data_IF_153205214925
#
_entry.id   IF_153205214925
#
_cell.length_a   1.000
_cell.length_b   1.000
_cell.length_c   1.000
_cell.angle_alpha   90.00
_cell.angle_beta   90.00
_cell.angle_gamma   90.00
#
_symmetry.space_group_name_H-M   'P 1'
#
loop_
_entity.id
_entity.type
_entity.pdbx_description
1 polymer ?
#
# COMPACT_ATOMS: atom_id res chain seq x y z
N UNK A 1 9.58 6.52 24.44
CA UNK A 1 9.14 6.81 23.15
C UNK A 1 9.70 6.20 22.15
N UNK A 2 9.17 5.74 20.77
CA UNK A 2 9.90 5.56 20.00
C UNK A 2 10.50 6.43 18.93
N UNK A 3 12.16 5.77 18.74
CA UNK A 3 13.09 6.19 17.62
C UNK A 3 12.33 6.48 16.60
N UNK A 4 12.18 7.70 15.42
CA UNK A 4 11.80 7.42 14.51
C UNK A 4 12.77 6.82 13.45
N UNK A 5 13.76 6.92 13.71
CA UNK A 5 14.39 6.08 12.69
C UNK A 5 14.16 4.72 12.53
N UNK A 6 13.78 3.58 14.09
CA UNK A 6 13.31 2.71 13.72
C UNK A 6 12.41 2.51 13.23
N UNK A 7 11.46 2.96 13.49
CA UNK A 7 10.27 3.13 12.40
C UNK A 7 10.56 3.18 11.07
N UNK A 8 11.45 3.93 10.23
CA UNK A 8 11.53 4.43 9.59
C UNK A 8 12.11 3.03 8.59
N UNK A 9 13.49 2.56 9.14
CA UNK A 9 14.28 1.28 9.15
C UNK A 9 12.98 -0.22 8.98
N UNK A 10 12.19 -0.25 10.01
CA UNK A 10 10.96 -1.34 9.54
C UNK A 10 10.33 -1.17 8.50
N UNK A 11 9.80 0.53 8.07
CA UNK A 11 8.89 0.56 6.81
C UNK A 11 9.74 0.11 5.41
N UNK A 12 10.72 0.39 5.63
CA UNK A 12 12.45 0.74 4.55
C UNK A 12 12.13 -1.18 4.32
N UNK A 13 12.41 -2.05 5.23
CA UNK A 13 12.60 -3.42 5.05
C UNK A 13 10.97 -3.96 4.79
N UNK A 14 9.85 -3.94 5.29
CA UNK A 14 8.95 -4.08 4.99
C UNK A 14 8.54 -3.76 3.26
N UNK A 15 8.99 -2.55 3.08
CA UNK A 15 8.43 -2.25 1.25
C UNK A 15 9.42 -3.53 0.78
N UNK A 16 10.93 -3.53 1.07
CA UNK A 16 11.78 -4.17 0.30
C UNK A 16 11.23 -5.89 0.66
N UNK A 17 10.89 -6.13 1.37
CA UNK A 17 10.24 -7.36 1.45
C UNK A 17 9.10 -8.24 0.74
N UNK A 18 7.95 -6.99 1.21
CA UNK A 18 6.91 -7.21 0.65
C UNK A 18 6.10 -6.33 -0.28
N UNK A 19 6.81 -5.32 -0.88
CA UNK A 19 6.22 -4.25 -1.36
C UNK A 19 5.36 -3.82 -1.27
N UNK A 20 5.37 -3.48 0.11
CA UNK A 20 3.63 -2.25 1.45
C UNK A 20 4.81 -2.28 2.51
N UNK A 21 4.38 -0.91 3.02
CA UNK A 21 4.91 -0.34 3.96
C UNK A 21 4.22 -1.35 5.77
N UNK A 22 3.81 -2.64 5.38
CA UNK A 22 2.99 -3.43 6.69
C UNK A 22 3.26 -4.63 6.63
N UNK A 23 4.12 -5.22 5.61
CA UNK A 23 4.62 -6.10 5.90
C UNK A 23 3.32 -7.66 5.38
N UNK A 24 2.55 -7.20 5.04
CA UNK A 24 1.49 -8.00 4.67
C UNK A 24 1.68 -8.68 3.30
N UNK A 25 1.80 -9.92 2.76
CA UNK A 25 1.62 -10.07 1.73
C UNK A 25 0.37 -9.50 0.54
N UNK A 26 0.82 -9.22 -0.75
CA UNK A 26 0.21 -8.05 -1.81
C UNK A 26 -1.31 -9.06 -2.10
N UNK A 27 -1.06 -10.46 -1.59
CA UNK A 27 -2.58 -11.44 -2.39
C UNK A 27 -3.43 -11.34 -1.00
N UNK A 28 -3.09 -10.87 0.16
CA UNK A 28 -4.17 -11.06 1.32
C UNK A 28 -4.24 -9.09 1.23
N UNK A 29 -3.77 -8.28 0.79
CA UNK A 29 -3.74 -6.99 1.17
C UNK A 29 -4.73 -6.14 -0.55
N UNK A 30 -4.46 -6.79 -1.70
CA UNK A 30 -5.08 -6.60 -2.96
C UNK A 30 -5.85 -7.41 -3.24
N UNK A 31 -7.23 -7.01 -2.20
CA UNK A 31 -8.52 -8.23 -2.88
C UNK A 31 -9.31 -7.01 -3.28
N UNK A 32 -9.52 -6.13 -3.53
CA UNK A 32 -10.73 -5.33 -3.23
C UNK A 32 -11.75 -5.27 -4.34
N UNK A 33 -10.77 -6.04 -5.99
CA UNK A 33 -11.16 -6.23 -7.26
C UNK A 33 -12.20 -7.68 -6.92
N UNK A 34 -12.25 -8.66 -6.30
CA UNK A 34 -12.71 -9.71 -6.02
C UNK A 34 -14.46 -9.38 -5.85
N UNK A 35 -14.74 -10.39 -6.73
CA UNK A 35 -15.92 -10.00 -6.72
C UNK A 35 -16.72 -9.12 -7.42
N UNK A 36 -16.10 -8.23 -8.58
CA UNK A 36 -16.64 -7.21 -9.24
C UNK A 36 -16.06 -7.44 -10.64
N UNK A 37 -17.00 -7.44 -11.47
CA UNK A 37 -16.54 -7.07 -12.88
C UNK A 37 -15.69 -5.84 -13.68
N UNK A 38 -14.77 -6.10 -13.22
CA UNK A 38 -13.23 -5.79 -14.36
C UNK A 38 -12.55 -6.25 -15.31
N UNK A 39 -12.62 -5.23 -16.34
CA UNK A 39 -11.51 -5.84 -17.78
C UNK A 39 -10.38 -5.52 -16.89
N UNK A 40 -9.79 -6.74 -17.77
CA UNK A 40 -8.23 -7.08 -17.45
C UNK A 40 -7.91 -6.52 -18.85
N UNK A 41 -8.21 -5.61 -19.73
CA UNK A 41 -7.72 -4.89 -20.82
C UNK A 41 -8.48 -3.08 -21.21
N UNK A 42 -7.88 -2.34 -21.75
CA UNK A 42 -8.49 -0.95 -21.72
C UNK A 42 -6.93 -0.26 -21.83
N UNK A 43 -7.36 1.56 -22.14
CA UNK A 43 -6.71 2.08 -22.61
C UNK A 43 -5.83 2.53 -21.14
N UNK A 44 -6.21 2.65 -19.90
CA UNK A 44 -5.58 3.06 -18.76
C UNK A 44 -6.09 1.69 -17.75
N UNK A 45 -4.74 1.71 -16.93
CA UNK A 45 -4.90 1.17 -15.97
C UNK A 45 -4.91 1.81 -15.05
N UNK A 46 -5.88 1.08 -14.02
CA UNK A 46 -6.03 1.59 -12.31
C UNK A 46 -5.58 1.37 -11.30
N UNK A 47 -4.65 2.48 -10.91
CA UNK A 47 -3.82 1.89 -10.19
C UNK A 47 -3.50 2.47 -8.96
N UNK A 48 -4.07 1.88 -8.21
CA UNK A 48 -4.35 2.32 -6.33
C UNK A 48 -2.83 2.59 -5.49
N UNK A 49 -1.85 2.67 -5.77
CA UNK A 49 -0.97 2.35 -5.00
C UNK A 49 -1.19 1.46 -3.72
N UNK A 50 -1.95 0.80 -3.81
CA UNK A 50 -2.37 0.15 -2.27
C UNK A 50 -2.79 1.00 -1.06
N UNK A 51 -3.39 2.38 -1.57
CA UNK A 51 -3.63 3.13 -0.08
C UNK A 51 -4.61 2.97 0.66
N UNK A 52 -5.85 2.85 -0.34
CA UNK A 52 -6.81 2.06 0.16
C UNK A 52 -6.82 0.94 0.82
N UNK A 53 -6.32 0.01 0.34
CA UNK A 53 -6.32 -1.02 0.49
C UNK A 53 -4.93 -1.07 2.36
N UNK A 54 -4.70 0.05 2.21
CA UNK A 54 -3.54 0.05 3.62
C UNK A 54 -4.55 0.80 4.77
N UNK A 55 -5.45 1.21 4.70
CA UNK A 55 -6.26 2.06 5.59
C UNK A 55 -6.70 0.88 6.40
N UNK A 56 -7.27 -0.29 6.69
CA UNK A 56 -7.50 -0.68 8.11
C UNK A 56 -6.22 -0.90 8.50
N UNK A 57 -4.94 -1.46 8.00
CA UNK A 57 -3.95 -2.00 9.13
C UNK A 57 -3.22 -0.37 8.98
N UNK A 58 -3.28 0.78 8.77
CA UNK A 58 -3.05 1.88 9.36
C UNK A 58 -3.45 2.20 10.50
N UNK A 59 -5.09 2.18 10.84
CA UNK A 59 -6.26 2.33 11.88
C UNK A 59 -5.90 1.17 12.94
N UNK A 60 -5.68 0.29 12.46
CA UNK A 60 -5.20 -0.50 13.55
C UNK A 60 -3.75 -0.68 14.22
N UNK A 61 -2.27 -0.48 13.23
CA UNK A 61 -1.24 -0.08 13.48
C UNK A 61 -1.19 1.15 14.82
N UNK A 62 -2.37 2.44 14.37
CA UNK A 62 -2.54 3.26 15.03
C UNK A 62 -3.31 3.42 16.48
N UNK A 63 -4.11 2.06 16.44
CA UNK A 63 -4.61 2.08 17.76
C UNK A 63 -4.38 1.13 18.67
N UNK A 64 -3.24 0.31 18.09
CA UNK A 64 -2.22 -0.59 18.79
C UNK A 64 -1.12 0.65 19.65
N UNK A 65 -0.53 1.43 18.63
CA UNK A 65 0.68 2.38 19.05
C UNK A 65 -0.16 3.79 20.08
N UNK A 66 -1.45 4.07 19.97
CA UNK A 66 -2.71 4.88 21.55
C UNK A 66 -2.46 4.10 22.71
N UNK A 67 -2.29 2.77 22.46
CA UNK A 67 -2.29 2.07 23.86
C UNK A 67 -1.01 1.43 24.23
N UNK A 68 -0.14 1.95 23.11
CA UNK A 68 1.07 1.43 24.07
C UNK A 68 1.88 2.76 24.78
N UNK A 69 1.33 3.83 24.16
CA UNK A 69 1.77 5.37 24.68
C UNK A 69 1.13 5.31 26.43
N UNK A 70 -0.05 5.05 26.62
CA UNK A 70 -1.09 4.95 27.66
C UNK A 70 -0.56 3.42 28.47
N UNK A 71 0.02 2.77 28.28
CA UNK A 71 0.91 1.47 28.73
C UNK A 71 1.88 1.42 29.82
N UNK A 72 2.23 0.37 30.52
CA UNK A 72 2.99 0.07 31.31
C UNK A 72 3.88 -1.08 30.32
N UNK A 73 3.62 -1.79 28.68
CA UNK A 73 4.11 -2.83 28.20
C UNK A 73 5.50 -1.82 26.71
N UNK A 74 5.39 -0.80 27.22
CA UNK A 74 6.50 -0.64 26.54
C UNK A 74 7.87 -1.05 26.60
N UNK A 75 8.15 -1.25 27.52
CA UNK A 75 9.49 -2.45 28.04
C UNK A 75 9.33 -3.61 26.55
N UNK A 76 8.62 -4.27 26.36
CA UNK A 76 8.44 -5.67 25.73
C UNK A 76 8.41 -5.21 24.07
N UNK A 77 8.28 -3.96 23.94
CA UNK A 77 8.42 -3.49 22.51
C UNK A 77 9.79 -3.66 22.12
N UNK A 78 10.85 -3.64 22.58
CA UNK A 78 12.07 -4.36 22.09
C UNK A 78 12.00 -5.59 21.76
N UNK A 79 11.73 -6.36 21.77
CA UNK A 79 11.43 -7.77 21.71
C UNK A 79 10.61 -8.05 20.36
N UNK A 80 9.71 -6.71 20.11
CA UNK A 80 8.97 -7.19 18.84
C UNK A 80 10.12 -7.00 17.56
N UNK A 81 11.41 -6.33 17.57
CA UNK A 81 12.26 -6.10 16.52
C UNK A 81 13.04 -7.65 16.13
N UNK A 82 12.44 -8.54 16.88
CA UNK A 82 13.22 -9.88 15.95
C UNK A 82 11.64 -10.98 15.81
N UNK A 83 10.76 -10.80 16.08
CA UNK A 83 9.62 -10.59 15.20
C UNK A 83 9.68 -11.46 14.16
N UNK A 84 9.60 -12.18 13.49
CA UNK A 84 9.47 -12.60 11.94
C UNK A 84 8.33 -11.53 11.42
N UNK A 85 9.07 -10.40 10.38
CA UNK A 85 7.97 -9.56 9.43
C UNK A 85 7.03 -10.44 8.87
N UNK A 86 7.13 -11.53 8.34
CA UNK A 86 5.88 -12.20 7.61
C UNK A 86 5.00 -12.59 8.79
N UNK A 87 5.04 -12.63 10.03
CA UNK A 87 3.96 -13.42 11.08
C UNK A 87 3.66 -11.61 11.76
N UNK A 88 4.12 -10.54 12.02
CA UNK A 88 3.66 -9.62 12.32
C UNK A 88 2.64 -9.01 11.26
N UNK A 89 2.58 -9.12 9.82
CA UNK A 89 1.80 -9.18 8.53
C UNK A 89 0.42 -9.30 8.60
N UNK A 90 1.24 -10.95 8.95
CA UNK A 90 0.07 -11.83 8.98
C UNK A 90 -0.87 -11.53 10.14
N UNK A 91 -0.35 -11.27 11.64
CA UNK A 91 -0.98 -10.88 12.50
C UNK A 91 -2.16 -9.57 12.34
N UNK A 92 -0.90 -8.46 11.84
CA UNK A 92 -1.87 -7.20 11.31
C UNK A 92 -3.17 -7.79 10.13
N UNK A 93 -2.71 -8.66 8.95
CA UNK A 93 -4.12 -9.30 8.46
C UNK A 93 -4.78 -10.05 9.23
N UNK A 94 -5.02 -10.76 10.37
CA UNK A 94 -6.18 -11.19 10.82
C UNK A 94 -6.50 -10.33 11.94
N UNK A 95 -6.15 -9.40 12.61
CA UNK A 95 -6.45 -8.85 13.55
C UNK A 95 -7.47 -7.38 13.07
N UNK A 96 -6.92 -6.51 11.68
CA UNK A 96 -7.75 -5.88 11.49
C UNK A 96 -8.89 -5.84 10.93
N UNK A 97 -9.98 -5.18 11.36
CA UNK A 97 -11.55 -5.24 11.39
C UNK A 97 -11.80 -6.06 9.60
N UNK A 98 -12.50 -6.51 9.78
CA UNK A 98 -13.29 -6.98 8.81
C UNK A 98 -14.62 -5.89 8.33
N UNK A 99 -14.70 -4.82 9.10
CA UNK A 99 -15.97 -3.78 8.65
C UNK A 99 -15.01 -2.80 7.95
N UNK A 100 -13.90 -2.43 8.91
CA UNK A 100 -12.99 -1.37 7.72
C UNK A 100 -12.43 -1.54 6.69
N UNK A 101 -12.27 -3.22 6.51
CA UNK A 101 -11.36 -3.79 5.35
C UNK A 101 -12.63 -3.46 4.41
N UNK A 102 -13.77 -3.55 4.78
CA UNK A 102 -14.81 -3.60 3.87
C UNK A 102 -15.12 -2.43 3.18
N UNK A 103 -15.39 -1.50 4.40
CA UNK A 103 -15.27 0.25 3.73
C UNK A 103 -14.26 0.51 3.00
N UNK A 104 -13.11 0.49 2.86
CA UNK A 104 -11.91 0.72 2.24
C UNK A 104 -12.17 0.19 0.86
N UNK A 105 -12.81 -1.48 0.45
CA UNK A 105 -13.01 -1.44 -0.49
C UNK A 105 -14.25 -1.24 -0.86
N UNK A 106 -15.48 -0.83 -0.39
CA UNK A 106 -16.17 -0.11 -0.82
C UNK A 106 -16.10 0.95 -1.72
N UNK A 107 -15.51 2.14 -1.10
CA UNK A 107 -14.40 2.91 -1.80
C UNK A 107 -14.26 3.00 -3.19
N UNK A 108 -13.17 1.92 -3.09
CA UNK A 108 -12.58 1.42 -4.24
C UNK A 108 -13.55 1.10 -5.25
N UNK A 109 -14.57 0.09 -4.87
CA UNK A 109 -15.63 -0.02 -5.44
C UNK A 109 -16.61 0.67 -6.08
N UNK A 110 -16.94 1.88 -5.16
CA UNK A 110 -17.86 3.00 -5.47
C UNK A 110 -17.02 3.79 -6.74
N UNK A 111 -15.22 4.33 -6.63
CA UNK A 111 -14.67 4.67 -7.60
C UNK A 111 -14.92 3.78 -9.41
N UNK A 112 -14.56 2.71 -9.16
CA UNK A 112 -14.90 1.49 -10.55
C UNK A 112 -16.02 1.61 -10.97
N UNK A 113 -17.21 2.03 -10.44
CA UNK A 113 -18.39 2.22 -10.78
C UNK A 113 -18.70 3.65 -11.09
N UNK A 114 -18.23 4.46 -10.53
CA UNK A 114 -18.23 5.91 -11.39
C UNK A 114 -17.45 6.06 -13.03
N UNK A 115 -16.38 5.43 -13.16
CA UNK A 115 -15.66 5.41 -14.43
C UNK A 115 -16.61 4.34 -15.26
N UNK A 116 -16.82 3.33 -15.09
CA UNK A 116 -17.48 2.36 -16.13
C UNK A 116 -18.70 3.24 -16.38
N UNK A 117 -20.00 3.76 -15.26
CA UNK A 117 -20.89 4.94 -15.60
C UNK A 117 -19.86 5.76 -16.66
N UNK A 118 -19.44 6.22 -16.37
CA UNK A 118 -18.78 7.67 -16.83
C UNK A 118 -17.97 6.95 -18.25
N UNK A 119 -18.32 6.21 -18.45
CA UNK A 119 -17.70 5.22 -20.20
C UNK A 119 -16.06 5.36 -20.44
N UNK A 120 -15.24 5.70 -18.93
CA UNK A 120 -14.05 5.57 -19.21
C UNK A 120 -12.94 4.34 -19.52
N UNK A 121 -12.45 4.43 -20.48
CA UNK A 121 -12.00 3.46 -20.65
C UNK A 121 -10.57 2.68 -20.08
N UNK A 122 -10.85 1.67 -18.95
CA UNK A 122 -9.44 1.37 -17.98
C UNK A 122 -10.06 0.13 -17.92
N UNK A 123 -9.03 -0.20 -16.96
CA UNK A 123 -8.77 -2.15 -16.65
C UNK A 123 -7.80 -2.12 -15.15
N UNK A 124 -7.86 -3.15 -14.77
CA UNK A 124 -7.87 -3.38 -13.22
C UNK A 124 -6.66 -4.76 -13.49
N UNK A 125 -5.39 -4.57 -13.29
CA UNK A 125 -4.03 -5.83 -13.64
C UNK A 125 -3.98 -6.20 -11.69
N UNK A 126 -4.77 -6.76 -10.72
CA UNK A 126 -4.01 -6.74 -9.60
C UNK A 126 -2.58 -7.26 -9.59
N UNK A 127 -2.15 -7.74 -10.28
CA UNK A 127 -0.53 -7.98 -10.33
C UNK A 127 0.73 -6.88 -10.80
N UNK A 128 -0.15 -5.77 -11.24
CA UNK A 128 0.96 -4.35 -11.58
C UNK A 128 0.32 -3.40 -10.37
N UNK A 129 -1.10 -3.41 -9.53
CA UNK A 129 -0.71 -2.85 -8.90
C UNK A 129 -0.28 -3.05 -7.75
N UNK A 130 1.14 -1.95 -7.46
CA UNK A 130 1.86 -1.75 -6.40
C UNK A 130 1.75 -0.49 -5.35
N UNK A 131 2.45 -1.24 -4.18
CA UNK A 131 2.71 0.51 -3.44
C UNK A 131 3.27 1.38 -4.45
N UNK A 132 2.94 2.93 -3.87
CA UNK A 132 3.74 3.91 -4.66
C UNK A 132 4.82 4.03 -4.05
N UNK A 133 5.36 3.82 -2.89
CA UNK A 133 6.61 4.20 -2.87
C UNK A 133 6.87 5.50 -1.66
N UNK A 134 5.66 6.01 -1.86
CA UNK A 134 5.70 7.42 -1.13
C UNK A 134 5.96 7.70 0.28
N UNK A 135 5.50 6.84 1.12
CA UNK A 135 6.05 6.64 2.21
C UNK A 135 7.64 6.67 2.45
N UNK A 136 8.59 6.30 1.77
CA UNK A 136 10.19 6.22 2.23
C UNK A 136 10.25 7.37 1.37
N UNK A 137 10.25 8.09 0.79
CA UNK A 137 10.10 9.22 0.55
C UNK A 137 9.98 10.31 1.38
N UNK A 138 8.84 10.32 2.17
CA UNK A 138 8.24 11.55 3.26
C UNK A 138 9.00 11.07 4.37
N UNK A 139 9.57 9.78 4.24
CA UNK A 139 10.57 9.47 5.28
C UNK A 139 11.99 9.98 5.47
N UNK A 140 12.63 10.46 4.05
CA UNK A 140 13.68 10.70 3.71
C UNK A 140 14.83 9.02 3.46
N UNK A 141 13.83 8.14 3.35
CA UNK A 141 14.74 6.55 3.10
C UNK A 141 14.54 7.14 1.04
N UNK A 142 15.42 8.01 0.32
CA UNK A 142 15.63 8.19 -0.31
C UNK A 142 16.16 6.74 -1.77
N UNK A 143 17.09 6.22 -1.24
CA UNK A 143 17.36 5.28 -1.82
C UNK A 143 16.61 4.31 -2.13
N UNK A 144 16.00 3.85 -0.85
CA UNK A 144 14.86 2.86 -0.73
C UNK A 144 13.45 3.05 -1.65
N UNK A 145 13.38 4.48 -1.87
CA UNK A 145 12.65 4.94 -3.02
C UNK A 145 12.64 4.88 -4.18
N UNK A 146 14.02 5.46 -4.49
CA UNK A 146 14.51 5.06 -6.14
C UNK A 146 14.60 3.66 -6.46
N UNK A 147 14.60 2.83 -5.27
CA UNK A 147 15.09 1.23 -6.02
C UNK A 147 13.46 0.66 -6.34
N UNK A 148 12.64 0.94 -5.18
CA UNK A 148 11.43 1.07 -5.28
C UNK A 148 10.58 1.24 -6.65
N UNK A 149 10.36 2.28 -6.69
CA UNK A 149 10.19 3.39 -8.17
C UNK A 149 10.68 2.21 -9.32
N UNK A 150 11.60 2.03 -9.21
CA UNK A 150 12.30 1.42 -10.75
C UNK A 150 11.60 0.00 -10.38
N UNK A 151 11.70 -0.33 -9.37
CA UNK A 151 10.57 -1.38 -10.05
C UNK A 151 9.42 -1.50 -10.30
N UNK A 152 8.63 -0.86 -9.66
CA UNK A 152 7.18 -0.42 -10.12
C UNK A 152 7.08 -0.11 -11.76
N UNK A 153 8.10 1.15 -11.79
CA UNK A 153 8.02 1.53 -13.01
C UNK A 153 8.29 0.72 -14.38
N UNK A 154 9.57 -0.43 -13.81
CA UNK A 154 10.04 -1.15 -15.10
C UNK A 154 8.93 -2.25 -15.42
N UNK A 155 8.59 -2.64 -14.21
CA UNK A 155 6.71 -3.76 -14.44
C UNK A 155 5.84 -3.19 -14.82
N UNK A 156 5.44 -1.76 -14.82
CA UNK A 156 4.21 -1.63 -15.36
C UNK A 156 4.91 -0.77 -17.28
N UNK A 157 6.32 -0.31 -17.37
CA UNK A 157 7.00 -0.62 -18.66
C UNK A 157 6.83 -1.96 -19.53
N UNK A 158 7.57 -3.00 -18.89
CA UNK A 158 7.29 -4.61 -19.16
C UNK A 158 5.73 -4.79 -19.93
N UNK A 159 4.66 -4.42 -19.04
CA UNK A 159 3.21 -4.55 -19.68
C UNK A 159 2.78 -3.72 -20.64
N UNK A 160 3.42 -3.01 -21.02
CA UNK A 160 3.42 -1.93 -21.96
C UNK A 160 2.02 -0.84 -21.84
N UNK A 161 2.03 -0.57 -20.20
CA UNK A 161 1.40 0.49 -19.59
C UNK A 161 1.56 1.73 -19.79
N UNK A 162 0.74 2.26 -20.78
CA UNK A 162 0.67 4.15 -21.35
C UNK A 162 0.01 5.18 -20.32
N UNK A 163 -1.01 4.78 -19.87
CA UNK A 163 -1.56 5.62 -19.21
C UNK A 163 -1.80 4.62 -17.40
N UNK A 164 -2.17 5.60 -16.52
CA UNK A 164 -2.57 5.43 -15.24
C UNK A 164 -3.68 6.35 -14.52
N UNK A 165 -4.98 5.75 -14.20
CA UNK A 165 -5.71 6.50 -13.76
C UNK A 165 -5.72 6.11 -11.96
N UNK A 166 -4.92 7.25 -11.14
CA UNK A 166 -4.54 6.89 -9.89
C UNK A 166 -6.28 7.36 -8.88
N UNK A 167 -6.03 6.69 -7.62
CA UNK A 167 -7.50 7.51 -6.72
C UNK A 167 -7.19 8.11 -5.95
N UNK A 168 -5.46 8.26 -5.82
CA UNK A 168 -5.17 9.03 -4.60
C UNK A 168 -4.02 10.00 -4.69
N UNK A 169 -3.92 11.41 -3.91
CA UNK A 169 -2.81 12.27 -4.33
C UNK A 169 -1.55 11.89 -3.92
N UNK A 170 -1.16 10.56 -3.30
CA UNK A 170 -0.07 10.55 -2.77
C UNK A 170 0.44 9.58 -3.83
N UNK A 171 -0.59 8.50 -4.38
CA UNK A 171 0.09 7.94 -5.13
C UNK A 171 0.12 8.45 -6.31
N UNK A 172 -0.43 9.72 -6.94
CA UNK A 172 -0.16 10.43 -8.28
C UNK A 172 1.15 11.42 -8.27
N UNK A 173 1.26 11.86 -6.91
CA UNK A 173 2.62 12.59 -6.52
C UNK A 173 3.59 11.98 -6.92
N UNK A 174 3.39 10.43 -6.51
CA UNK A 174 4.88 9.64 -6.63
C UNK A 174 5.16 9.48 -7.79
N UNK A 175 3.91 8.62 -8.69
CA UNK A 175 3.89 8.52 -10.13
C UNK A 175 4.11 9.63 -10.90
N UNK A 176 3.31 10.74 -10.90
CA UNK A 176 3.66 11.68 -11.72
C UNK A 176 4.63 12.65 -11.77
N UNK A 177 4.69 12.86 -10.02
CA UNK A 177 6.40 14.13 -9.80
C UNK A 177 7.61 13.48 -9.37
N UNK A 178 7.19 12.21 -8.38
CA UNK A 178 8.94 11.84 -7.94
C UNK A 178 9.32 10.96 -9.14
N UNK A 179 8.83 9.69 -9.62
CA UNK A 179 9.12 9.07 -10.71
C UNK A 179 10.17 9.46 -11.64
N UNK A 180 9.57 10.77 -12.52
CA UNK A 180 9.84 11.39 -13.23
C UNK A 180 11.93 11.86 -12.99
N UNK A 181 12.15 12.10 -11.85
CA UNK A 181 13.21 12.75 -11.37
C UNK A 181 14.19 11.86 -10.77
N UNK A 182 14.16 10.72 -10.96
CA UNK A 182 14.23 9.46 -10.84
C UNK A 182 14.81 7.99 -11.21
#
# INVERSE_FOLDING_TARGET
>A
MFRPRDIIELIADNVKKTRNPFGVPNVLMNRWWKGIDLRTEGDGLLFTGLMYQSVPYIEMTTRHLERYEDGTVADYVKYGKHMPKLLVGLGLALLSSKEEKKKSNDMLHSIAKVLTRSKVDFCYKPELDYYSGALLYDLGDIDGFMSHARFVADRLREHGVKKLITVDPHTTYALKVLYPKY
#
